data_IF_128716445410
#
_entry.id   IF_128716445410
#
_cell.length_a   1.000
_cell.length_b   1.000
_cell.length_c   1.000
_cell.angle_alpha   90.00
_cell.angle_beta   90.00
_cell.angle_gamma   90.00
#
_symmetry.space_group_name_H-M   'P 1'
#
loop_
_entity.id
_entity.type
_entity.pdbx_description
1 polymer ?
#
# COMPACT_ATOMS: atom_id res chain seq x y z
N UNK A 1 -13.87 -3.70 9.57
CA UNK A 1 -12.54 -4.24 9.38
C UNK A 1 -11.85 -4.51 7.56
N UNK A 2 -11.50 -3.50 7.13
CA UNK A 2 -10.87 -3.90 6.26
C UNK A 2 -9.55 -4.61 6.16
N UNK A 3 -9.49 -5.96 5.32
CA UNK A 3 -8.34 -7.05 5.60
C UNK A 3 -8.22 -7.17 3.91
N UNK A 4 -7.29 -7.62 3.40
CA UNK A 4 -7.15 -8.21 1.75
C UNK A 4 -5.61 -9.36 2.03
N UNK A 5 -6.06 -9.99 1.50
CA UNK A 5 -5.35 -11.20 1.17
C UNK A 5 -3.66 -11.56 0.46
N UNK A 6 -3.89 -10.05 -0.42
CA UNK A 6 -2.59 -10.00 -1.25
C UNK A 6 -2.57 -8.37 -1.39
N UNK A 7 -1.31 -7.90 -1.52
CA UNK A 7 -0.92 -6.73 -1.87
C UNK A 7 -1.07 -5.77 -2.75
N UNK A 8 -1.22 -6.48 -3.96
CA UNK A 8 -1.57 -5.87 -5.05
C UNK A 8 -3.11 -5.25 -4.60
N UNK A 9 -4.15 -5.99 -4.38
CA UNK A 9 -5.69 -5.83 -3.88
C UNK A 9 -5.35 -4.46 -3.22
N UNK A 10 -4.59 -4.61 -2.47
CA UNK A 10 -4.59 -3.64 -1.12
C UNK A 10 -3.90 -1.87 -1.78
N UNK A 11 -2.97 -2.47 -3.08
CA UNK A 11 -2.22 -1.44 -3.72
C UNK A 11 -3.39 -0.37 -4.44
N UNK A 12 -3.94 -1.49 -5.29
CA UNK A 12 -5.11 -0.82 -6.19
C UNK A 12 -5.90 0.36 -5.29
N UNK A 13 -6.67 -0.47 -4.06
CA UNK A 13 -7.45 0.06 -3.19
C UNK A 13 -7.06 1.18 -2.69
N UNK A 14 -5.55 1.62 -2.25
CA UNK A 14 -5.50 2.64 -2.09
C UNK A 14 -4.93 4.00 -2.66
N UNK A 15 -4.42 3.74 -4.42
CA UNK A 15 -4.50 4.47 -5.08
C UNK A 15 -5.89 4.96 -5.66
N UNK A 16 -6.99 4.38 -5.61
CA UNK A 16 -8.03 5.02 -5.47
C UNK A 16 -8.71 5.81 -4.49
N UNK A 17 -7.93 6.39 -3.38
CA UNK A 17 -8.20 6.63 -2.33
C UNK A 17 -7.32 7.91 -2.03
N UNK A 18 -6.42 7.60 -2.00
CA UNK A 18 -5.14 8.81 -1.89
C UNK A 18 -5.19 10.21 -2.34
N UNK A 19 -4.98 11.25 -1.90
CA UNK A 19 -5.03 12.16 -2.48
C UNK A 19 -3.61 12.65 -2.52
N UNK A 20 -2.67 13.80 -3.14
CA UNK A 20 -1.30 14.17 -3.57
C UNK A 20 -1.16 14.13 -1.86
N UNK A 21 -1.54 15.14 -1.15
CA UNK A 21 -1.22 15.41 0.12
C UNK A 21 -1.14 14.56 1.46
N UNK A 22 -1.73 12.99 0.62
CA UNK A 22 -1.85 12.11 1.86
C UNK A 22 -0.65 11.73 2.28
N UNK A 23 -0.32 11.40 3.71
CA UNK A 23 0.63 10.68 4.43
C UNK A 23 0.46 8.93 4.45
N UNK A 24 1.15 8.22 4.15
CA UNK A 24 0.76 6.90 4.29
C UNK A 24 2.03 6.66 5.36
N UNK A 25 1.74 5.86 6.17
CA UNK A 25 2.97 4.68 6.96
C UNK A 25 2.58 3.19 6.80
N UNK A 26 3.37 2.69 5.28
CA UNK A 26 3.72 1.09 5.57
C UNK A 26 4.61 0.50 6.77
N UNK A 27 3.74 -0.25 7.35
CA UNK A 27 4.72 -0.71 8.27
C UNK A 27 4.64 -2.88 7.99
N UNK A 28 5.88 -3.78 8.21
CA UNK A 28 5.54 -4.97 8.36
C UNK A 28 7.05 -5.61 8.75
N UNK A 29 6.81 -6.80 9.08
CA UNK A 29 8.28 -7.67 8.96
C UNK A 29 8.94 -7.62 8.07
N UNK A 30 10.30 -8.02 7.85
CA UNK A 30 10.91 -8.18 6.76
C UNK A 30 10.40 -9.21 5.99
N UNK A 31 10.05 -10.28 6.20
CA UNK A 31 9.37 -11.55 5.62
C UNK A 31 8.06 -11.35 4.63
N UNK A 32 7.05 -9.94 5.00
CA UNK A 32 6.24 -9.26 4.18
C UNK A 32 6.64 -8.90 2.92
N UNK A 33 7.33 -7.67 3.10
CA UNK A 33 8.13 -7.12 2.04
C UNK A 33 7.16 -6.30 1.76
N UNK A 34 6.34 -5.46 2.83
CA UNK A 34 6.03 -4.22 2.62
C UNK A 34 6.44 -3.12 1.44
N UNK A 35 7.76 -3.39 1.48
CA UNK A 35 8.25 -2.06 0.40
C UNK A 35 7.59 -2.54 -0.92
N UNK A 36 7.07 -3.35 -1.00
CA UNK A 36 6.58 -3.84 -2.60
C UNK A 36 4.97 -2.52 -2.97
N UNK A 37 4.55 -2.79 -1.60
CA UNK A 37 3.30 -1.91 -1.62
C UNK A 37 3.65 -0.04 -1.96
N UNK A 38 4.90 0.17 -1.32
CA UNK A 38 5.04 1.60 -1.02
C UNK A 38 5.91 1.42 -2.67
N UNK A 39 6.54 0.83 -3.76
CA UNK A 39 7.33 0.97 -4.80
C UNK A 39 5.30 0.98 -5.53
N UNK A 40 4.42 -0.08 -5.41
CA UNK A 40 3.23 0.86 -6.19
C UNK A 40 2.81 1.78 -6.32
N UNK A 41 2.82 2.52 -4.97
CA UNK A 41 1.96 3.51 -4.66
C UNK A 41 3.15 5.11 -5.65
N UNK A 42 4.57 4.39 -5.67
CA UNK A 42 5.27 5.87 -5.91
C UNK A 42 5.70 6.01 -7.46
N UNK A 43 4.84 4.69 -8.65
CA UNK A 43 4.45 4.39 -9.51
C UNK A 43 3.28 5.24 -10.30
N UNK A 44 2.61 5.73 -9.46
CA UNK A 44 1.12 6.33 -10.25
C UNK A 44 1.70 7.64 -10.16
#
# INVERSE_FOLDING_TARGET
MIHFNDKDTLADWLKNRLQPDDLVLVKGSRGMRMEQVVQALEKG
#
